data_IF_842818843149
#
_entry.id   IF_842818843149
#
_cell.length_a   1.000
_cell.length_b   1.000
_cell.length_c   1.000
_cell.angle_alpha   90.00
_cell.angle_beta   90.00
_cell.angle_gamma   90.00
#
_symmetry.space_group_name_H-M   'P 1'
#
loop_
_entity.id
_entity.type
_entity.pdbx_description
1 polymer ?
#
# COMPACT_ATOMS: atom_id res chain seq x y z
N UNK A 1 30.79 -25.91 6.09
CA UNK A 1 30.65 -24.73 5.51
C UNK A 1 28.82 -24.65 5.05
N UNK A 2 28.12 -24.05 5.54
CA UNK A 2 27.32 -23.99 5.73
C UNK A 2 26.70 -22.73 4.54
N UNK A 3 26.66 -23.19 3.38
CA UNK A 3 26.06 -21.69 2.01
C UNK A 3 24.89 -21.75 2.51
N UNK A 4 24.68 -20.44 3.10
CA UNK A 4 22.95 -20.06 3.11
C UNK A 4 23.08 -19.58 1.61
N UNK A 5 22.42 -20.14 0.82
CA UNK A 5 21.84 -19.60 -0.61
C UNK A 5 20.58 -18.90 -0.02
N UNK A 6 20.61 -16.94 -0.22
CA UNK A 6 19.75 -16.36 -0.14
C UNK A 6 19.83 -15.82 -1.48
N UNK A 7 18.54 -16.84 -2.09
CA UNK A 7 17.77 -16.96 -3.37
C UNK A 7 16.69 -16.08 -3.34
N UNK A 8 16.59 -15.10 -3.46
CA UNK A 8 15.05 -14.34 -3.93
C UNK A 8 14.37 -15.05 -4.81
N UNK A 9 13.48 -15.33 -4.95
CA UNK A 9 12.41 -15.74 -6.06
C UNK A 9 11.86 -14.28 -7.05
N UNK A 10 12.25 -15.42 -8.23
CA UNK A 10 11.92 -14.59 -9.13
C UNK A 10 10.88 -13.54 -9.00
N UNK A 11 10.19 -12.13 -9.94
CA UNK A 11 9.12 -12.13 -9.73
C UNK A 11 8.08 -12.79 -10.34
N UNK A 12 7.96 -13.83 -11.38
CA UNK A 12 7.28 -14.25 -11.76
C UNK A 12 7.05 -15.75 -10.41
N UNK A 13 7.30 -16.00 -10.09
CA UNK A 13 6.99 -17.16 -8.82
C UNK A 13 6.44 -16.47 -7.45
N UNK A 14 6.30 -14.90 -7.16
CA UNK A 14 5.09 -14.83 -6.12
C UNK A 14 3.74 -15.65 -5.98
N UNK A 15 3.45 -16.41 -4.97
CA UNK A 15 1.96 -16.70 -4.99
C UNK A 15 1.34 -16.33 -3.46
N UNK A 16 -0.34 -16.15 -3.85
CA UNK A 16 -0.83 -15.66 -2.39
C UNK A 16 -0.56 -16.22 -0.93
N UNK A 17 0.08 -17.85 -1.02
CA UNK A 17 0.63 -18.24 -0.10
C UNK A 17 1.79 -17.96 0.42
N UNK A 18 2.61 -17.23 -0.23
CA UNK A 18 3.92 -16.72 -0.06
C UNK A 18 3.87 -15.73 0.73
N UNK A 19 2.76 -14.63 -0.09
CA UNK A 19 2.30 -13.19 0.64
C UNK A 19 1.88 -13.31 1.94
N UNK A 20 1.07 -14.46 2.21
CA UNK A 20 -0.03 -14.28 3.59
C UNK A 20 0.77 -15.60 4.50
N UNK A 21 1.63 -15.66 4.70
CA UNK A 21 2.34 -16.70 5.74
C UNK A 21 2.05 -16.95 6.75
N UNK A 22 1.68 -17.81 7.50
CA UNK A 22 1.13 -17.81 8.78
C UNK A 22 2.40 -17.83 9.65
N UNK A 23 3.58 -18.03 9.75
CA UNK A 23 4.77 -18.02 10.73
C UNK A 23 6.06 -17.17 10.54
N UNK A 24 5.52 -16.30 9.76
CA UNK A 24 6.75 -15.11 9.39
C UNK A 24 5.56 -13.75 9.11
N UNK A 25 6.65 -12.71 9.19
CA UNK A 25 6.24 -11.29 9.31
C UNK A 25 7.00 -11.06 7.66
N UNK A 26 5.89 -10.47 6.75
CA UNK A 26 6.36 -10.19 5.11
C UNK A 26 7.29 -8.98 5.38
N UNK A 27 8.75 -9.15 4.74
CA UNK A 27 9.46 -7.88 4.59
C UNK A 27 8.06 -7.19 2.78
N UNK A 28 8.10 -6.37 3.30
CA UNK A 28 8.08 -4.89 1.95
C UNK A 28 8.43 -3.89 2.19
N UNK A 29 9.49 -3.57 1.10
CA UNK A 29 10.37 -2.83 0.91
C UNK A 29 9.78 -1.59 -0.44
N UNK A 30 9.25 -0.39 0.40
CA UNK A 30 8.33 0.67 -0.83
C UNK A 30 9.62 1.74 -0.97
N UNK A 31 9.80 2.10 -2.41
CA UNK A 31 10.76 2.96 -2.81
C UNK A 31 10.04 3.84 -3.68
N UNK A 32 9.96 5.07 -2.95
CA UNK A 32 9.57 6.53 -3.47
C UNK A 32 10.58 7.71 -3.53
N UNK A 33 10.18 8.79 -4.55
CA UNK A 33 10.85 9.85 -4.84
C UNK A 33 10.21 10.81 -3.87
N UNK A 34 11.00 11.16 -3.17
CA UNK A 34 11.02 12.30 -1.70
C UNK A 34 9.62 13.17 -1.17
N UNK A 35 10.02 13.82 -2.74
CA UNK A 35 8.03 15.03 -3.21
C UNK A 35 6.95 14.25 -3.35
N UNK A 36 7.31 12.98 -3.93
CA UNK A 36 6.08 11.96 -4.05
C UNK A 36 5.25 11.59 -2.92
N UNK A 37 6.50 11.40 -1.88
CA UNK A 37 6.59 10.80 -0.42
C UNK A 37 5.32 11.91 0.62
N UNK A 38 6.28 13.20 0.39
CA UNK A 38 5.55 14.63 1.17
C UNK A 38 4.21 14.87 0.65
N UNK A 39 4.05 14.44 -1.15
CA UNK A 39 2.63 14.18 -1.72
C UNK A 39 1.83 13.59 -0.81
N UNK A 40 1.76 12.32 -0.88
CA UNK A 40 1.09 11.34 -0.06
C UNK A 40 0.80 11.50 1.40
N UNK A 41 1.72 11.96 2.15
CA UNK A 41 1.54 12.05 3.50
C UNK A 41 1.02 13.27 4.09
N UNK A 42 1.21 14.16 3.36
CA UNK A 42 -0.11 15.57 3.42
C UNK A 42 -1.09 15.24 2.96
N UNK A 43 -1.76 14.77 1.90
CA UNK A 43 -2.84 14.93 1.11
C UNK A 43 -3.75 14.16 2.64
N UNK A 44 -4.64 14.84 2.63
CA UNK A 44 -5.78 15.19 3.64
C UNK A 44 -7.55 15.27 3.57
N UNK A 45 -8.27 14.32 3.85
CA UNK A 45 -9.62 14.76 3.68
C UNK A 45 -10.22 15.84 5.04
N UNK A 46 -10.84 16.60 4.58
CA UNK A 46 -11.09 17.70 4.86
C UNK A 46 -12.97 16.85 5.69
N UNK A 47 -13.04 17.06 6.98
CA UNK A 47 -14.02 16.54 7.97
C UNK A 47 -15.20 17.01 7.12
N UNK A 48 -15.66 18.65 6.79
CA UNK A 48 -16.38 19.31 6.98
C UNK A 48 -17.08 18.87 5.29
N UNK A 49 -16.11 18.61 4.57
CA UNK A 49 -16.34 18.30 3.26
C UNK A 49 -16.93 17.16 3.25
N UNK A 50 -15.98 15.88 3.80
CA UNK A 50 -16.59 14.08 3.53
C UNK A 50 -17.86 14.04 4.05
N UNK A 51 -18.27 14.57 5.31
CA UNK A 51 -19.50 14.81 6.37
C UNK A 51 -20.25 15.67 5.49
N UNK A 52 -20.48 16.60 4.61
CA UNK A 52 -21.41 17.54 4.15
C UNK A 52 -22.68 16.36 3.30
N UNK A 53 -23.94 17.21 3.65
CA UNK A 53 -24.81 16.64 2.95
C UNK A 53 -24.98 16.25 1.36
N UNK A 54 -24.13 17.44 0.60
CA UNK A 54 -24.24 16.46 -0.11
C UNK A 54 -24.24 15.04 -0.80
N UNK A 55 -23.19 14.37 0.13
CA UNK A 55 -22.89 13.37 -0.05
C UNK A 55 -24.27 12.19 -0.55
N UNK A 56 -25.45 12.54 -0.07
CA UNK A 56 -26.66 11.91 -0.47
C UNK A 56 -26.79 11.79 -1.82
N UNK A 57 -26.33 13.10 -2.63
CA UNK A 57 -26.79 13.29 -4.61
C UNK A 57 -25.71 12.88 -5.03
N UNK A 58 -24.91 13.21 -4.74
CA UNK A 58 -23.43 12.35 -5.70
C UNK A 58 -22.23 12.26 -4.51
N UNK A 59 -21.46 11.26 -4.93
CA UNK A 59 -19.79 10.68 -4.95
C UNK A 59 -18.74 12.24 -4.49
N UNK A 60 -18.28 12.04 -3.71
CA UNK A 60 -17.25 13.29 -2.79
C UNK A 60 -16.26 12.87 -3.44
N UNK A 61 -15.81 13.75 -4.47
CA UNK A 61 -14.16 12.69 -4.79
C UNK A 61 -13.39 12.99 -3.69
N UNK A 62 -11.99 12.08 -3.85
CA UNK A 62 -11.17 11.48 -2.78
C UNK A 62 -10.52 12.98 -3.18
N UNK A 63 -9.12 12.93 -2.29
CA UNK A 63 -8.28 13.92 -1.67
C UNK A 63 -6.98 12.72 -2.45
N UNK A 64 -6.90 11.55 -2.36
CA UNK A 64 -5.61 10.57 -2.39
C UNK A 64 -5.26 10.49 -3.91
N UNK A 65 -4.38 11.02 -4.34
CA UNK A 65 -3.90 10.59 -5.79
C UNK A 65 -2.88 9.33 -5.58
N UNK A 66 -2.36 8.65 -6.57
CA UNK A 66 -1.83 7.49 -6.85
C UNK A 66 -0.03 8.80 -7.55
N UNK A 67 0.62 8.30 -7.09
CA UNK A 67 2.29 8.66 -7.30
C UNK A 67 2.90 7.06 -8.00
N UNK A 68 4.05 7.17 -8.47
CA UNK A 68 4.67 5.93 -9.17
C UNK A 68 5.46 5.58 -8.08
N UNK A 69 5.89 4.73 -8.00
CA UNK A 69 6.87 4.20 -7.21
C UNK A 69 7.38 2.57 -7.34
N UNK A 70 8.16 1.68 -6.33
CA UNK A 70 8.69 0.67 -6.78
C UNK A 70 8.49 -0.32 -5.20
N UNK A 71 8.05 -1.35 -5.22
CA UNK A 71 8.03 -2.22 -4.03
C UNK A 71 8.74 -3.19 -4.20
N UNK A 72 9.44 -3.81 -3.13
CA UNK A 72 9.94 -5.28 -2.86
C UNK A 72 9.33 -6.06 -1.98
N UNK A 73 8.82 -7.09 -2.34
CA UNK A 73 7.92 -8.41 -1.64
C UNK A 73 9.29 -9.72 -1.05
N UNK A 74 9.51 -9.90 -0.04
CA UNK A 74 10.28 -10.86 0.29
C UNK A 74 11.72 -10.84 -1.20
N UNK A 75 11.89 -10.31 -1.75
CA UNK A 75 13.29 -10.14 -2.52
C UNK A 75 12.51 -9.98 -3.97
N UNK A 76 11.84 -10.20 -3.99
CA UNK A 76 10.93 -9.59 -5.71
C UNK A 76 10.41 -8.29 -5.81
N UNK A 77 10.56 -7.82 -7.34
CA UNK A 77 10.67 -6.38 -6.95
C UNK A 77 9.59 -6.31 -8.15
N UNK A 78 8.86 -5.30 -7.86
CA UNK A 78 7.53 -4.45 -9.05
C UNK A 78 7.95 -3.38 -8.75
N UNK A 79 8.98 -2.65 -10.35
CA UNK A 79 9.39 -1.84 -10.34
C UNK A 79 8.39 -0.19 -10.63
N UNK A 80 7.27 -0.61 -11.02
CA UNK A 80 6.42 0.49 -11.35
C UNK A 80 4.80 0.27 -11.12
N UNK A 81 4.59 0.76 -9.81
CA UNK A 81 3.00 0.77 -9.14
C UNK A 81 2.92 1.51 -8.82
N UNK A 82 1.68 1.81 -8.48
CA UNK A 82 0.77 2.77 -8.07
C UNK A 82 1.10 2.96 -6.39
N UNK A 83 1.52 4.25 -5.88
CA UNK A 83 1.42 3.99 -4.06
C UNK A 83 0.78 5.28 -3.88
N UNK A 84 -0.40 5.22 -2.83
CA UNK A 84 -1.40 6.54 -2.18
C UNK A 84 -1.67 5.72 -1.11
N UNK A 85 -1.89 7.44 -0.38
CA UNK A 85 -2.32 7.44 0.75
C UNK A 85 -4.08 6.81 0.59
N UNK A 86 -4.39 5.93 1.47
CA UNK A 86 -5.54 4.90 2.12
C UNK A 86 -5.89 5.80 3.62
N UNK A 87 -6.82 6.68 3.83
CA UNK A 87 -7.82 7.39 5.14
C UNK A 87 -9.12 7.58 4.97
N UNK A 88 -9.79 7.73 5.97
CA UNK A 88 -11.24 8.48 6.24
C UNK A 88 -10.93 9.39 7.49
N UNK A 89 -11.23 9.89 8.37
CA UNK A 89 -11.00 11.01 9.35
C UNK A 89 -10.26 10.74 10.42
N UNK A 90 -10.85 9.68 10.94
CA UNK A 90 -9.86 8.68 12.20
C UNK A 90 -8.55 8.14 11.82
N UNK A 91 -8.70 7.50 10.84
CA UNK A 91 -7.14 6.76 10.26
C UNK A 91 -5.67 7.68 9.53
N UNK A 92 -6.50 8.92 9.06
CA UNK A 92 -5.23 9.41 8.39
C UNK A 92 -3.95 10.45 9.62
N UNK A 93 -3.23 10.33 8.65
CA UNK A 93 -1.71 10.54 9.62
C UNK A 93 -0.72 10.59 8.92
N UNK A 94 0.16 11.84 8.85
CA UNK A 94 1.11 12.27 8.06
C UNK A 94 2.48 11.41 8.63
N UNK A 95 2.42 11.05 9.81
CA UNK A 95 3.57 10.22 9.91
C UNK A 95 3.88 8.53 9.72
N UNK A 96 2.50 7.99 9.78
CA UNK A 96 2.59 6.68 9.78
C UNK A 96 1.29 6.24 8.55
N UNK A 97 1.00 7.04 7.82
CA UNK A 97 -0.17 7.03 6.64
C UNK A 97 -0.37 5.30 6.21
N UNK A 98 -2.19 5.40 6.33
CA UNK A 98 -2.04 3.72 5.58
C UNK A 98 -1.71 3.79 4.41
N UNK A 99 -1.09 2.81 3.20
CA UNK A 99 -1.27 2.89 2.29
C UNK A 99 -1.96 1.84 1.24
N UNK A 100 -2.02 2.32 -0.11
CA UNK A 100 -2.11 1.10 -0.80
C UNK A 100 -1.02 1.10 -2.14
N UNK A 101 -0.88 0.11 -2.48
CA UNK A 101 -0.08 0.02 -3.56
C UNK A 101 -0.91 -1.27 -4.51
N UNK A 102 -1.15 0.06 -5.34
CA UNK A 102 -1.36 -0.83 -6.74
C UNK A 102 -0.25 -1.41 -8.00
N UNK A 103 -0.30 -3.12 -7.80
CA UNK A 103 0.53 -3.50 -8.75
C UNK A 103 0.53 -3.18 -9.99
N UNK A 104 -0.83 -3.33 -10.77
CA UNK A 104 -0.88 -3.26 -11.97
C UNK A 104 -1.43 -1.47 -12.12
N UNK A 105 -0.39 -0.63 -11.75
CA UNK A 105 -0.60 0.91 -11.80
C UNK A 105 -0.10 1.11 -13.53
N UNK A 106 0.95 0.53 -14.07
CA UNK A 106 1.78 0.73 -15.25
C UNK A 106 1.55 -0.52 -16.33
N UNK A 107 2.02 -1.47 -15.67
CA UNK A 107 1.66 -2.93 -16.59
C UNK A 107 0.68 -3.58 -15.87
N UNK A 108 -0.71 -3.95 -16.94
CA UNK A 108 -2.03 -4.08 -16.33
C UNK A 108 -1.81 -5.75 -16.04
N UNK A 109 -0.35 -6.55 -16.40
CA UNK A 109 -0.47 -7.54 -16.70
C UNK A 109 0.40 -8.02 -14.89
N UNK A 110 0.74 -7.14 -14.32
CA UNK A 110 1.75 -7.01 -12.73
C UNK A 110 1.16 -7.49 -11.83
N UNK A 111 0.65 -8.46 -11.32
CA UNK A 111 -0.22 -8.92 -10.57
C UNK A 111 0.70 -10.50 -9.41
N UNK A 112 -0.47 -11.02 -8.29
CA UNK A 112 0.23 -11.81 -8.00
C UNK A 112 -1.36 -13.12 -7.40
N UNK A 113 -1.40 -14.23 -8.64
CA UNK A 113 -2.83 -15.19 -8.93
C UNK A 113 -3.96 -14.30 -8.90
N UNK A 114 -3.64 -12.93 -9.40
CA UNK A 114 -5.13 -12.31 -9.80
C UNK A 114 -5.08 -11.01 -8.54
N UNK A 115 -4.33 -10.84 -7.39
CA UNK A 115 -4.09 -9.73 -6.95
C UNK A 115 -3.24 -9.00 -6.99
N UNK A 116 -3.44 -7.27 -7.23
CA UNK A 116 -3.08 -6.52 -7.84
C UNK A 116 -3.27 -5.60 -6.90
N UNK A 117 -3.56 -5.29 -5.97
CA UNK A 117 -3.97 -4.20 -5.03
C UNK A 117 -3.44 -4.79 -3.17
N UNK A 118 -2.53 -4.54 -3.12
CA UNK A 118 -2.04 -4.20 -1.39
C UNK A 118 -2.64 -3.43 -0.72
N UNK A 119 -2.98 -3.98 0.49
CA UNK A 119 -3.21 -2.82 1.59
C UNK A 119 -2.48 -2.51 2.58
N UNK A 120 -1.84 -1.55 2.92
CA UNK A 120 -1.11 -1.57 4.73
C UNK A 120 -1.96 -0.53 5.40
N UNK A 121 -2.39 -1.49 6.48
CA UNK A 121 -3.15 -0.27 7.24
C UNK A 121 -2.17 -0.03 8.46
N UNK A 122 -2.42 1.37 8.78
CA UNK A 122 -1.87 2.09 10.06
C UNK A 122 -2.03 1.58 11.61
N UNK A 123 -2.85 0.53 11.54
CA UNK A 123 -3.26 0.49 12.71
C UNK A 123 -4.10 1.86 13.59
N UNK A 124 -3.67 3.14 13.53
CA UNK A 124 -3.78 3.76 14.46
C UNK A 124 -4.21 4.15 15.61
N UNK A 125 -5.76 2.98 15.53
CA UNK A 125 -6.92 3.21 16.64
C UNK A 125 -6.76 1.52 17.77
N UNK A 126 -6.45 0.87 17.00
CA UNK A 126 -6.22 -0.25 17.60
C UNK A 126 -4.94 -0.33 18.24
N UNK A 127 -4.46 -0.61 19.48
CA UNK A 127 -2.92 -0.46 19.88
C UNK A 127 -2.24 -1.38 20.20
N UNK A 128 -3.23 -2.94 20.35
CA UNK A 128 -2.47 -4.19 20.13
C UNK A 128 -2.21 -4.87 18.75
N UNK A 129 -2.66 -4.14 17.34
CA UNK A 129 -2.40 -3.99 16.29
C UNK A 129 -2.38 -5.49 15.70
N UNK A 130 -3.58 -6.39 15.91
CA UNK A 130 -4.15 -7.30 15.34
C UNK A 130 -5.03 -7.76 15.39
N UNK A 131 -6.30 -6.21 15.23
CA UNK A 131 -7.49 -5.99 14.37
C UNK A 131 -7.33 -5.39 13.37
N UNK A 132 -7.41 -5.49 11.74
CA UNK A 132 -7.49 -4.96 11.08
C UNK A 132 -8.42 -5.08 9.69
#
# INVERSE_FOLDING_TARGET
>A
MILLLGGGLPAADLTLDAIFPTDKVLDVQITVPAEDWDTIRYQSRNFFEALNARRQFEPIPGPYAYVEASVTIDGVKFPKVGLRKKGFIGSQSSIRPSLKVKLDFVDPESQIEGLNTLTFNNNKQDTAQVSQ
#
